data_IF_770246462774
#
_entry.id   IF_770246462774
#
_cell.length_a   1.000
_cell.length_b   1.000
_cell.length_c   1.000
_cell.angle_alpha   90.00
_cell.angle_beta   90.00
_cell.angle_gamma   90.00
#
_symmetry.space_group_name_H-M   'P 1'
#
loop_
_entity.id
_entity.type
_entity.pdbx_description
1 polymer ?
#
# COMPACT_ATOMS: atom_id res chain seq x y z
N UNK A 1 -15.63 16.46 7.04
CA UNK A 1 -14.58 15.96 6.03
C UNK A 1 -13.66 17.31 6.27
N UNK A 2 -13.99 18.49 5.75
CA UNK A 2 -13.06 19.79 5.55
C UNK A 2 -12.51 19.95 7.44
N UNK A 3 -13.34 20.05 8.46
CA UNK A 3 -12.38 20.30 9.27
C UNK A 3 -11.32 18.89 10.52
N UNK A 4 -11.60 17.65 10.04
CA UNK A 4 -11.15 16.69 10.14
C UNK A 4 -9.48 17.43 9.31
N UNK A 5 -9.13 17.30 8.07
CA UNK A 5 -8.46 18.03 7.24
C UNK A 5 -7.64 19.20 7.39
N UNK A 6 -8.38 20.25 8.12
CA UNK A 6 -7.93 21.43 8.92
C UNK A 6 -7.20 20.97 10.38
N UNK A 7 -7.53 20.64 10.91
CA UNK A 7 -6.78 19.96 12.10
C UNK A 7 -5.84 19.16 11.74
N UNK A 8 -5.31 18.10 11.20
CA UNK A 8 -4.50 17.70 10.83
C UNK A 8 -3.69 18.14 10.55
N UNK A 9 -3.69 19.19 9.36
CA UNK A 9 -2.83 20.32 9.04
C UNK A 9 -2.52 21.11 9.80
N UNK A 10 -2.79 22.00 10.80
CA UNK A 10 -2.45 22.24 11.64
C UNK A 10 -1.28 21.88 12.38
N UNK A 11 -1.97 20.45 13.12
CA UNK A 11 -1.11 19.94 14.30
C UNK A 11 0.22 19.58 13.39
N UNK A 12 0.33 19.42 12.14
CA UNK A 12 1.41 18.75 11.39
C UNK A 12 2.50 20.24 11.26
N UNK A 13 1.66 21.81 10.64
CA UNK A 13 2.30 22.21 11.07
C UNK A 13 3.32 22.61 12.35
N UNK A 14 2.55 22.60 13.39
CA UNK A 14 3.09 22.98 14.63
C UNK A 14 3.78 21.85 15.38
N UNK A 15 3.80 20.92 14.52
CA UNK A 15 4.93 19.51 14.83
C UNK A 15 6.33 20.17 13.69
N UNK A 16 6.02 20.40 12.51
CA UNK A 16 7.38 20.74 11.88
C UNK A 16 7.60 21.86 12.43
N UNK A 17 7.44 23.10 12.58
CA UNK A 17 7.91 24.28 13.49
C UNK A 17 8.50 23.68 15.05
N UNK A 18 8.11 22.78 15.44
CA UNK A 18 8.60 22.22 16.89
C UNK A 18 10.09 21.38 16.42
N UNK A 19 10.11 20.75 15.53
CA UNK A 19 11.01 20.10 14.75
C UNK A 19 12.66 20.84 14.33
N UNK A 20 12.15 21.85 14.00
CA UNK A 20 13.22 22.95 13.64
C UNK A 20 13.46 23.81 14.50
N UNK A 21 12.76 24.07 15.73
CA UNK A 21 13.17 24.54 16.99
C UNK A 21 14.06 24.25 17.92
N UNK A 22 13.50 22.55 17.86
CA UNK A 22 13.74 21.52 18.90
C UNK A 22 14.01 19.68 18.14
N UNK A 23 15.41 19.71 17.36
CA UNK A 23 15.45 18.50 16.25
C UNK A 23 15.53 17.50 17.75
N UNK A 24 14.54 15.88 17.32
CA UNK A 24 14.25 14.95 17.53
C UNK A 24 15.00 13.75 16.72
N UNK A 25 15.34 12.79 17.53
CA UNK A 25 15.53 11.26 16.58
C UNK A 25 14.24 10.80 16.12
N UNK A 26 13.77 11.55 14.79
CA UNK A 26 12.67 11.21 14.06
C UNK A 26 12.42 11.58 12.72
N UNK A 27 11.58 10.56 11.87
CA UNK A 27 11.15 11.27 10.76
C UNK A 27 11.36 13.05 10.37
N UNK A 28 10.42 13.35 11.13
CA UNK A 28 9.75 15.19 11.23
C UNK A 28 11.26 15.91 10.67
N UNK A 29 11.84 15.44 11.61
CA UNK A 29 13.10 16.27 12.30
C UNK A 29 13.93 15.83 11.11
N UNK A 30 13.83 14.30 10.94
CA UNK A 30 14.91 14.43 9.39
C UNK A 30 14.55 15.18 8.00
N UNK A 31 13.36 14.81 8.08
CA UNK A 31 12.63 15.65 6.68
C UNK A 31 12.52 17.51 6.67
N UNK A 32 11.99 18.21 7.92
CA UNK A 32 12.01 19.58 8.20
C UNK A 32 13.79 20.15 8.22
N UNK A 33 14.89 19.21 8.35
CA UNK A 33 16.30 19.87 8.43
C UNK A 33 16.88 19.27 7.05
N UNK A 34 15.88 18.27 5.76
CA UNK A 34 16.66 17.77 4.99
C UNK A 34 16.99 19.47 3.95
N UNK A 35 17.94 19.33 3.39
CA UNK A 35 18.19 20.38 1.93
C UNK A 35 18.38 19.61 0.60
N UNK A 36 17.36 19.90 0.08
CA UNK A 36 17.82 19.49 -1.40
C UNK A 36 17.87 20.40 -2.82
N UNK A 37 18.86 20.49 -3.58
CA UNK A 37 19.22 21.71 -4.34
C UNK A 37 19.02 22.89 -4.03
N UNK A 38 19.06 23.06 -2.54
CA UNK A 38 19.25 24.10 -1.84
C UNK A 38 17.71 24.98 -1.45
N UNK A 39 17.06 23.77 -1.57
CA UNK A 39 15.38 24.38 -0.91
C UNK A 39 15.39 23.19 0.08
N UNK A 40 14.40 23.61 1.13
CA UNK A 40 13.91 23.00 2.60
C UNK A 40 12.49 22.93 2.09
N UNK A 41 11.69 21.91 2.94
CA UNK A 41 10.25 21.91 3.09
C UNK A 41 9.91 23.48 3.97
N UNK A 42 8.96 23.74 3.74
CA UNK A 42 8.06 24.40 4.81
C UNK A 42 7.43 24.58 5.93
N UNK A 43 7.20 24.51 6.90
CA UNK A 43 5.93 23.72 7.59
C UNK A 43 4.80 23.75 7.07
N UNK A 44 4.75 24.91 5.91
CA UNK A 44 3.29 24.30 5.27
C UNK A 44 3.01 23.39 4.23
N UNK A 45 4.37 23.28 3.63
CA UNK A 45 4.23 21.97 2.68
C UNK A 45 4.52 20.74 3.38
N UNK A 46 5.38 20.99 4.57
CA UNK A 46 5.16 19.53 5.46
C UNK A 46 3.82 19.60 6.03
N UNK A 47 2.67 20.45 6.49
CA UNK A 47 1.43 19.70 6.94
C UNK A 47 1.14 18.81 5.53
N UNK A 48 0.72 19.69 4.41
CA UNK A 48 0.36 19.20 3.22
C UNK A 48 1.02 17.55 3.10
N UNK A 49 2.17 17.34 3.00
CA UNK A 49 2.75 15.85 3.02
C UNK A 49 2.61 15.13 3.81
N UNK A 50 2.45 15.85 5.24
CA UNK A 50 1.68 14.64 6.61
C UNK A 50 0.58 13.98 6.19
N UNK A 51 0.06 15.10 5.77
CA UNK A 51 -1.49 14.28 5.78
C UNK A 51 -1.57 12.94 4.51
N UNK A 52 -0.58 12.95 3.63
CA UNK A 52 -0.17 12.22 2.57
C UNK A 52 0.32 10.88 3.44
N UNK A 53 1.67 11.41 4.38
CA UNK A 53 2.08 10.07 5.10
C UNK A 53 1.35 9.65 6.31
N UNK A 54 0.15 10.45 6.46
CA UNK A 54 -0.78 9.54 7.66
C UNK A 54 -1.79 8.45 6.66
N UNK A 55 -2.56 9.28 5.72
CA UNK A 55 -3.77 8.43 5.20
C UNK A 55 -2.60 7.35 4.21
N UNK A 56 -1.93 7.62 3.41
CA UNK A 56 -0.96 6.52 2.69
C UNK A 56 -0.53 5.32 4.16
N UNK A 57 0.16 5.30 4.61
CA UNK A 57 0.42 4.23 5.82
C UNK A 57 -0.65 4.09 6.19
N UNK A 58 -1.86 4.23 6.62
CA UNK A 58 -2.68 3.43 7.12
C UNK A 58 -3.34 3.23 6.36
N UNK A 59 -4.27 3.60 5.34
CA UNK A 59 -5.11 2.97 4.98
C UNK A 59 -4.68 1.49 4.08
N UNK A 60 -3.39 1.32 3.15
CA UNK A 60 -2.78 0.51 2.27
C UNK A 60 -2.61 -0.63 2.96
N UNK A 61 -1.47 -0.82 4.21
CA UNK A 61 -0.92 -1.85 4.91
C UNK A 61 -1.60 -2.51 5.95
N UNK A 62 -3.04 -1.59 6.43
CA UNK A 62 -3.92 -2.25 6.72
C UNK A 62 -4.91 -3.36 6.31
N UNK A 63 -5.48 -2.77 5.16
CA UNK A 63 -5.82 -3.23 3.93
C UNK A 63 -5.18 -4.39 3.24
N UNK A 64 -3.75 -4.57 2.76
CA UNK A 64 -2.97 -5.69 2.72
C UNK A 64 -2.87 -6.55 3.39
N UNK A 65 -2.66 -6.52 4.78
CA UNK A 65 -3.04 -7.63 6.02
C UNK A 65 -4.37 -8.34 5.97
N UNK A 66 -5.26 -7.16 5.87
CA UNK A 66 -6.64 -8.11 6.30
C UNK A 66 -7.22 -8.89 4.68
N UNK A 67 -6.93 -8.55 3.62
CA UNK A 67 -6.88 -9.35 2.73
C UNK A 67 -6.38 -10.30 2.78
N UNK A 68 -4.75 -10.41 3.04
CA UNK A 68 -4.14 -11.00 2.94
C UNK A 68 -4.09 -12.54 3.93
N UNK A 69 -4.60 -12.27 4.99
CA UNK A 69 -5.64 -13.01 6.06
C UNK A 69 -7.09 -13.93 5.85
N UNK A 70 -7.96 -13.16 4.62
CA UNK A 70 -8.53 -13.57 4.08
C UNK A 70 -8.22 -14.74 2.90
N UNK A 71 -7.54 -14.43 1.72
CA UNK A 71 -6.63 -15.20 1.13
C UNK A 71 -6.47 -16.31 1.67
N UNK A 72 -5.20 -16.09 2.72
CA UNK A 72 -4.60 -17.64 3.73
C UNK A 72 -5.57 -18.35 4.43
N UNK A 73 -6.95 -17.59 4.55
CA UNK A 73 -8.23 -18.51 5.47
C UNK A 73 -8.43 -19.08 4.45
N UNK A 74 -9.12 -18.76 2.66
CA UNK A 74 -9.71 -19.09 1.97
C UNK A 74 -8.74 -20.33 0.91
N UNK A 75 -7.68 -20.21 1.35
CA UNK A 75 -6.16 -21.22 0.77
C UNK A 75 -5.45 -21.60 2.14
N UNK A 76 -6.14 -22.51 2.68
CA UNK A 76 -5.40 -22.71 3.96
C UNK A 76 -3.77 -24.07 3.59
N UNK A 77 -3.93 -24.21 2.18
CA UNK A 77 -2.48 -25.01 1.68
C UNK A 77 -1.58 -24.06 1.34
N UNK A 78 -1.87 -22.66 1.06
CA UNK A 78 -1.12 -21.80 0.80
C UNK A 78 -0.55 -21.27 2.03
N UNK A 79 -1.46 -21.42 3.16
CA UNK A 79 -0.85 -20.87 4.67
C UNK A 79 -0.18 -21.74 4.95
N UNK A 80 -0.75 -23.33 5.00
CA UNK A 80 0.07 -24.24 5.35
C UNK A 80 1.53 -24.23 4.91
N UNK A 81 1.63 -23.89 3.69
CA UNK A 81 3.21 -24.05 3.10
C UNK A 81 4.02 -22.43 3.62
N UNK A 82 3.34 -21.39 3.35
CA UNK A 82 4.51 -20.48 3.95
C UNK A 82 4.25 -20.54 5.51
N UNK A 83 3.42 -21.45 6.58
CA UNK A 83 3.93 -20.75 8.06
C UNK A 83 4.38 -22.00 8.12
N UNK A 84 4.94 -22.88 7.56
CA UNK A 84 5.60 -24.25 7.81
C UNK A 84 6.77 -23.90 7.42
N UNK A 85 7.80 -23.28 6.11
CA UNK A 85 8.80 -22.47 5.35
C UNK A 85 8.64 -20.93 5.70
N UNK A 86 8.47 -20.29 6.64
CA UNK A 86 8.18 -19.10 7.03
C UNK A 86 9.12 -18.08 6.68
N UNK A 87 10.64 -18.24 6.49
CA UNK A 87 11.77 -17.13 6.10
C UNK A 87 11.72 -17.55 4.74
N UNK A 88 11.83 -18.63 4.23
CA UNK A 88 12.08 -19.18 2.45
C UNK A 88 10.93 -18.59 1.62
N UNK A 89 9.26 -18.49 2.15
CA UNK A 89 8.08 -18.25 1.60
C UNK A 89 7.90 -16.74 1.90
N UNK A 90 8.27 -15.87 2.30
CA UNK A 90 8.03 -14.64 3.43
C UNK A 90 7.95 -13.60 1.98
N UNK A 91 8.98 -13.45 1.41
CA UNK A 91 9.20 -12.30 0.21
C UNK A 91 8.62 -12.78 -0.67
N UNK A 92 8.10 -13.77 -1.05
CA UNK A 92 7.02 -13.90 -2.22
C UNK A 92 5.58 -13.99 -2.01
N UNK A 93 5.30 -14.12 -0.25
CA UNK A 93 3.99 -14.27 -0.07
C UNK A 93 3.97 -12.88 0.47
N UNK A 94 4.64 -11.67 0.65
CA UNK A 94 4.11 -10.33 1.33
C UNK A 94 4.08 -9.58 -0.47
N UNK A 95 4.87 -10.01 -1.71
CA UNK A 95 4.42 -9.70 -2.48
C UNK A 95 3.41 -10.24 -3.28
N UNK A 96 2.98 -11.28 -3.34
CA UNK A 96 1.16 -11.95 -3.40
C UNK A 96 0.20 -11.39 -2.75
N UNK A 97 0.55 -11.03 -1.55
CA UNK A 97 -0.50 -10.16 -0.77
C UNK A 97 -1.07 -9.07 -1.51
N UNK A 98 0.20 -7.97 -1.61
CA UNK A 98 0.10 -6.57 -2.50
C UNK A 98 -0.73 -6.77 -3.67
N UNK A 99 -0.35 -7.94 -4.36
CA UNK A 99 -0.91 -7.92 -5.68
C UNK A 99 -2.31 -8.25 -5.90
N UNK A 100 -2.76 -9.28 -4.72
CA UNK A 100 -4.40 -9.98 -4.52
C UNK A 100 -4.66 -8.96 -3.76
N UNK A 101 -4.41 -7.63 -2.99
CA UNK A 101 -5.03 -6.74 -2.31
C UNK A 101 -5.33 -6.00 -2.69
N UNK A 102 -4.55 -5.76 -3.68
CA UNK A 102 -4.18 -4.24 -4.35
C UNK A 102 -5.16 -2.67 -3.71
N UNK A 103 -4.02 -2.34 -2.63
CA UNK A 103 -5.07 -1.69 -1.70
C UNK A 103 -5.49 -0.03 -2.65
N UNK A 104 -4.80 0.18 -3.49
CA UNK A 104 -4.86 1.32 -4.05
C UNK A 104 -5.65 0.79 -5.26
N UNK A 105 -6.68 0.96 -5.91
CA UNK A 105 -7.35 0.79 -7.01
C UNK A 105 -7.15 1.34 -8.13
N UNK A 106 -6.48 2.61 -8.41
CA UNK A 106 -6.03 3.57 -9.74
C UNK A 106 -5.35 4.65 -8.99
N UNK A 107 -4.85 5.12 -10.12
CA UNK A 107 -4.06 6.06 -10.55
C UNK A 107 -4.30 7.32 -11.20
N UNK A 108 -4.09 8.55 -11.31
CA UNK A 108 -4.59 9.05 -12.73
C UNK A 108 -3.36 10.06 -12.74
N UNK A 109 -2.88 10.20 -14.36
CA UNK A 109 -1.71 10.76 -14.83
C UNK A 109 -2.99 11.77 -15.65
N UNK A 110 -1.85 12.90 -16.30
CA UNK A 110 -2.49 13.78 -17.19
C UNK A 110 -1.44 13.95 -18.58
N UNK A 111 -1.92 13.69 -19.90
CA UNK A 111 -1.02 13.91 -20.66
C UNK A 111 -0.12 15.35 -20.84
N UNK A 112 1.02 15.45 -20.95
CA UNK A 112 1.59 16.83 -21.18
C UNK A 112 1.18 17.41 -22.49
N UNK A 113 1.16 16.89 -23.96
CA UNK A 113 1.65 16.66 -24.96
C UNK A 113 0.75 15.61 -25.61
N UNK A 114 0.01 15.73 -26.95
CA UNK A 114 -0.21 14.47 -27.74
C UNK A 114 0.87 13.23 -27.66
N UNK A 115 0.08 12.31 -27.12
CA UNK A 115 0.55 10.83 -27.53
C UNK A 115 -0.25 9.96 -27.43
N UNK A 116 0.11 8.44 -28.07
CA UNK A 116 -0.41 7.30 -27.68
C UNK A 116 -0.33 6.40 -26.57
N UNK A 117 -0.96 5.35 -27.20
CA UNK A 117 -0.65 4.24 -25.72
C UNK A 117 -1.99 3.09 -26.21
N UNK A 118 -1.14 1.99 -26.64
CA UNK A 118 -1.18 0.66 -27.42
C UNK A 118 -1.99 1.26 -28.37
N UNK A 119 -1.81 2.35 -29.62
CA UNK A 119 -2.28 2.43 -31.08
C UNK A 119 -3.97 3.39 -30.74
N UNK A 120 -3.99 4.05 -28.88
CA UNK A 120 -5.33 4.96 -28.73
C UNK A 120 -4.40 6.11 -28.60
N UNK A 121 -5.22 7.52 -29.41
CA UNK A 121 -4.48 8.52 -29.07
C UNK A 121 -5.09 8.82 -27.74
N UNK A 122 -4.30 9.83 -27.28
CA UNK A 122 -4.46 10.75 -26.08
C UNK A 122 -3.73 11.34 -26.46
N UNK A 123 -5.38 13.14 -26.45
CA UNK A 123 -4.19 13.97 -26.25
C UNK A 123 -4.10 14.96 -25.67
N UNK A 124 -3.13 16.23 -25.35
CA UNK A 124 -2.59 16.84 -24.31
C UNK A 124 -4.02 17.48 -23.39
N UNK A 125 -3.59 17.69 -21.97
CA UNK A 125 -4.51 17.43 -20.93
C UNK A 125 -5.43 16.50 -20.62
N UNK A 126 -5.76 15.56 -21.29
CA UNK A 126 -6.54 14.40 -21.47
C UNK A 126 -6.16 13.83 -20.00
N UNK A 127 -6.83 13.23 -19.21
CA UNK A 127 -6.81 12.16 -18.39
C UNK A 127 -6.32 10.48 -18.23
N UNK A 128 -5.62 10.18 -18.18
CA UNK A 128 -5.44 8.50 -18.08
C UNK A 128 -5.84 8.11 -16.48
N UNK A 129 -6.03 6.73 -16.72
CA UNK A 129 -6.33 6.57 -15.35
C UNK A 129 -6.14 4.90 -15.70
N UNK A 130 -4.94 4.59 -14.44
CA UNK A 130 -4.16 3.34 -14.39
C UNK A 130 -5.06 2.41 -13.22
N UNK A 131 -5.59 1.12 -13.56
CA UNK A 131 -6.64 0.36 -12.57
C UNK A 131 -5.33 -0.49 -12.26
N UNK A 132 -4.50 -0.32 -11.21
CA UNK A 132 -3.62 -1.24 -10.51
C UNK A 132 -4.53 -2.75 -10.42
N UNK A 133 -5.63 -2.92 -10.30
CA UNK A 133 -6.00 -4.07 -9.72
C UNK A 133 -6.62 -5.02 -10.99
N UNK A 134 -6.33 -4.01 -12.09
CA UNK A 134 -7.05 -4.72 -13.39
C UNK A 134 -5.52 -5.31 -13.85
N UNK A 135 -4.38 -4.79 -13.77
CA UNK A 135 -2.95 -4.87 -14.44
C UNK A 135 -2.18 -6.25 -13.24
N UNK A 136 -2.62 -6.21 -11.67
CA UNK A 136 -2.66 -7.05 -11.19
C UNK A 136 -2.83 -8.47 -11.48
N UNK A 137 -3.62 -8.74 -12.27
CA UNK A 137 -4.91 -9.55 -12.82
C UNK A 137 -4.77 -10.00 -14.22
N UNK A 138 -3.59 -9.21 -14.68
CA UNK A 138 -3.49 -9.36 -16.53
C UNK A 138 -2.99 -10.92 -16.49
N UNK A 139 -3.44 -11.61 -17.29
CA UNK A 139 -3.52 -13.11 -17.57
C UNK A 139 -1.98 -12.89 -19.07
N UNK A 140 -1.84 -11.95 -19.53
CA UNK A 140 -0.60 -11.30 -20.56
C UNK A 140 0.63 -11.74 -19.95
N UNK A 141 0.52 -11.83 -18.44
CA UNK A 141 1.48 -10.87 -17.51
C UNK A 141 1.49 -11.93 -16.37
N UNK A 142 0.54 -12.54 -15.62
CA UNK A 142 0.53 -13.20 -14.75
C UNK A 142 -0.04 -14.62 -15.13
N UNK A 143 0.60 -15.95 -14.71
CA UNK A 143 0.02 -17.51 -15.28
C UNK A 143 -0.93 -17.56 -13.91
N UNK A 144 -2.08 -18.36 -14.09
CA UNK A 144 -3.48 -18.02 -13.32
C UNK A 144 -3.43 -16.79 -12.77
N UNK A 145 -4.05 -16.01 -12.68
CA UNK A 145 -3.86 -14.49 -12.40
C UNK A 145 -4.92 -14.22 -10.95
N UNK A 146 -5.67 -15.07 -11.46
CA UNK A 146 -6.63 -15.36 -9.95
C UNK A 146 -6.88 -16.77 -9.06
N UNK A 147 -5.34 -17.26 -9.19
CA UNK A 147 -4.73 -17.89 -7.62
C UNK A 147 -4.13 -17.22 -7.18
N UNK A 148 -4.56 -17.77 -6.12
CA UNK A 148 -3.43 -16.59 -4.85
C UNK A 148 -2.53 -17.97 -4.59
N UNK A 149 -0.95 -17.33 -4.53
CA UNK A 149 0.18 -18.41 -4.53
C UNK A 149 0.89 -17.73 -3.87
N UNK A 150 1.53 -18.08 -2.67
CA UNK A 150 2.50 -17.13 -1.80
C UNK A 150 3.65 -18.00 -2.32
N UNK A 151 3.71 -18.64 -3.09
CA UNK A 151 5.25 -19.13 -4.04
C UNK A 151 5.41 -18.64 -5.51
N UNK A 152 4.48 -17.93 -5.92
CA UNK A 152 4.10 -16.98 -6.80
C UNK A 152 5.72 -16.18 -7.05
N UNK A 153 6.56 -16.50 -8.59
CA UNK A 153 7.71 -16.11 -8.71
C UNK A 153 7.78 -14.51 -8.58
N UNK A 154 8.31 -13.88 -8.11
CA UNK A 154 8.79 -12.48 -8.28
C UNK A 154 8.87 -11.75 -9.06
N UNK A 155 9.11 -11.79 -10.26
CA UNK A 155 8.71 -11.52 -11.40
C UNK A 155 8.05 -12.36 -12.55
N UNK A 156 7.11 -11.75 -13.17
CA UNK A 156 6.86 -9.65 -13.52
C UNK A 156 6.58 -9.58 -12.03
N UNK A 157 6.95 -8.13 -11.64
CA UNK A 157 6.86 -7.65 -10.20
C UNK A 157 5.46 -7.24 -10.65
N UNK A 158 4.43 -7.19 -9.26
CA UNK A 158 2.90 -6.83 -8.80
C UNK A 158 3.45 -4.82 -8.81
N UNK A 159 2.30 -3.99 -9.49
CA UNK A 159 2.29 -3.08 -9.39
C UNK A 159 1.37 -2.12 -8.47
N UNK A 160 1.04 -3.03 -7.44
CA UNK A 160 0.50 -2.45 -6.31
C UNK A 160 1.40 -1.29 -5.33
N UNK A 161 2.23 -1.22 -5.70
CA UNK A 161 3.46 0.08 -5.21
C UNK A 161 3.69 1.00 -6.47
N UNK A 162 3.12 0.42 -7.23
CA UNK A 162 3.26 1.53 -8.73
C UNK A 162 4.25 0.93 -9.72
N UNK A 163 4.51 0.95 -10.31
CA UNK A 163 5.16 0.86 -12.04
C UNK A 163 6.73 1.25 -11.82
N UNK A 164 7.41 1.42 -11.16
CA UNK A 164 8.90 1.59 -11.21
C UNK A 164 9.50 3.16 -11.63
N UNK A 165 8.37 4.09 -11.45
CA UNK A 165 8.91 5.63 -11.78
C UNK A 165 8.81 6.77 -10.79
N UNK A 166 9.45 7.96 -10.77
CA UNK A 166 9.45 9.02 -9.56
C UNK A 166 8.62 8.84 -8.64
N UNK A 167 7.50 8.24 -8.65
CA UNK A 167 6.09 8.00 -7.75
C UNK A 167 5.86 6.95 -7.23
N UNK A 168 7.26 5.71 -7.52
CA UNK A 168 7.39 4.64 -7.19
C UNK A 168 6.84 4.84 -5.48
N UNK A 169 6.43 3.96 -4.31
CA UNK A 169 5.74 4.01 -3.01
C UNK A 169 7.19 4.23 -2.55
N UNK A 170 6.90 5.11 -1.68
CA UNK A 170 8.17 5.71 -0.79
C UNK A 170 7.84 4.87 0.30
N UNK A 171 6.58 4.15 0.67
CA UNK A 171 6.48 3.49 2.02
C UNK A 171 6.68 1.99 1.59
N UNK A 172 7.09 1.43 0.50
CA UNK A 172 7.30 -0.44 -0.01
C UNK A 172 7.91 -0.92 0.90
N UNK A 173 8.96 -0.40 1.48
CA UNK A 173 9.97 -1.43 2.57
C UNK A 173 9.64 -1.83 3.88
N UNK A 174 8.70 -0.45 4.51
CA UNK A 174 7.57 -0.66 5.53
C UNK A 174 6.98 -1.53 5.21
N UNK A 175 5.75 -0.72 4.39
CA UNK A 175 4.50 -1.69 4.11
C UNK A 175 5.24 -3.39 3.93
N UNK A 176 6.16 -3.80 3.26
CA UNK A 176 6.72 -5.07 3.01
C UNK A 176 7.03 -5.80 4.48
N UNK A 177 8.07 -4.77 5.67
CA UNK A 177 8.30 -5.19 6.88
C UNK A 177 7.04 -5.53 7.65
N UNK A 178 6.38 -4.54 7.16
CA UNK A 178 4.80 -4.64 8.81
C UNK A 178 3.91 -5.65 7.95
N UNK A 179 3.71 -6.06 7.05
CA UNK A 179 3.10 -6.98 6.73
C UNK A 179 3.94 -8.42 7.36
N UNK A 180 4.97 -8.38 7.15
CA UNK A 180 5.72 -9.62 7.27
C UNK A 180 5.94 -10.00 9.18
N UNK A 181 6.14 -8.93 9.13
CA UNK A 181 6.22 -8.76 10.97
C UNK A 181 4.70 -9.13 11.77
N UNK A 182 3.64 -8.71 10.85
CA UNK A 182 2.42 -8.95 11.40
C UNK A 182 1.87 -10.70 11.10
N UNK A 183 2.35 -11.37 9.81
CA UNK A 183 2.38 -12.53 9.24
C UNK A 183 3.26 -13.55 10.79
N UNK A 184 3.87 -13.11 10.87
CA UNK A 184 5.01 -14.15 11.71
C UNK A 184 4.59 -13.89 13.16
N UNK A 185 3.92 -12.99 13.80
CA UNK A 185 3.26 -12.75 14.87
C UNK A 185 2.18 -13.69 15.06
N UNK A 186 1.37 -13.35 13.96
CA UNK A 186 -0.10 -14.40 13.83
C UNK A 186 0.57 -15.44 13.86
N UNK A 187 1.36 -15.95 12.91
CA UNK A 187 1.92 -17.34 12.62
C UNK A 187 1.99 -18.08 14.38
N UNK A 188 3.12 -16.94 15.02
CA UNK A 188 3.72 -17.53 16.55
C UNK A 188 2.78 -17.37 17.40
N UNK A 189 1.66 -16.63 18.17
CA UNK A 189 0.90 -16.07 18.88
C UNK A 189 -0.75 -16.50 18.45
N UNK A 190 -1.03 -16.48 17.35
CA UNK A 190 -2.64 -17.05 16.82
C UNK A 190 -2.57 -17.97 15.25
N UNK A 191 -1.77 -18.79 15.52
CA UNK A 191 -1.81 -19.45 14.27
C UNK A 191 -3.46 -20.38 13.61
N UNK A 192 -3.84 -20.51 14.41
CA UNK A 192 -5.23 -20.69 14.37
C UNK A 192 -6.46 -19.50 14.16
N UNK A 193 -5.97 -18.43 14.01
CA UNK A 193 -6.73 -17.16 13.41
C UNK A 193 -7.80 -17.18 12.09
N UNK A 194 -8.68 -17.51 12.05
CA UNK A 194 -9.31 -17.78 10.37
C UNK A 194 -10.48 -16.22 10.74
N UNK A 195 -11.14 -16.30 9.52
CA UNK A 195 -11.81 -15.26 8.80
C UNK A 195 -12.86 -16.01 8.82
N UNK A 196 -14.23 -15.31 9.94
CA UNK A 196 -15.58 -16.39 9.81
C UNK A 196 -16.62 -15.87 9.30
N UNK A 197 -16.64 -14.95 8.11
CA UNK A 197 -17.61 -14.13 7.63
C UNK A 197 -17.33 -13.13 6.47
N UNK A 198 -18.29 -12.77 5.83
CA UNK A 198 -18.41 -12.07 4.57
C UNK A 198 -17.66 -10.66 4.73
N UNK A 199 -15.89 -10.20 4.38
CA UNK A 199 -16.18 -8.74 4.74
C UNK A 199 -16.82 -8.04 4.36
N UNK A 200 -17.07 -6.70 5.16
CA UNK A 200 -18.03 -5.52 4.87
C UNK A 200 -16.82 -4.12 4.28
N UNK A 201 -17.00 -4.53 2.93
CA UNK A 201 -15.74 -3.52 2.13
C UNK A 201 -16.34 -1.69 2.30
N UNK A 202 -15.19 -1.03 2.30
CA UNK A 202 -15.34 0.42 2.10
C UNK A 202 -15.75 1.25 0.84
N UNK A 203 -16.91 1.76 0.84
CA UNK A 203 -17.64 2.02 -0.37
C UNK A 203 -16.36 3.26 -0.64
N UNK A 204 -15.08 3.04 -1.54
CA UNK A 204 -14.54 3.44 -2.39
C UNK A 204 -14.24 3.36 -3.84
N UNK A 205 -13.92 3.95 -4.16
CA UNK A 205 -13.41 4.48 -5.91
C UNK A 205 -11.73 3.89 -5.59
N UNK A 206 -11.29 4.28 -5.00
CA UNK A 206 -9.79 4.65 -4.97
C UNK A 206 -8.60 3.89 -3.77
N UNK A 207 -9.88 2.88 -3.07
CA UNK A 207 -8.89 2.10 -1.44
C UNK A 207 -10.23 0.93 -1.83
N UNK A 208 -9.32 -0.35 -1.78
CA UNK A 208 -10.02 -1.54 -1.82
C UNK A 208 -9.81 -2.13 -0.50
N UNK A 209 -10.69 -1.26 0.22
CA UNK A 209 -10.84 -1.14 1.76
C UNK A 209 -11.41 -2.22 2.20
N UNK A 210 -11.70 -2.99 3.81
CA UNK A 210 -12.28 -3.83 4.83
C UNK A 210 -12.19 -2.85 5.59
N UNK A 211 -13.92 -2.56 6.08
CA UNK A 211 -14.06 -1.59 7.10
C UNK A 211 -13.95 -2.85 8.23
N UNK A 212 -14.74 -3.93 8.19
CA UNK A 212 -14.99 -4.83 9.08
C UNK A 212 -14.83 -6.13 8.29
N UNK A 213 -14.22 -7.07 9.44
CA UNK A 213 -14.01 -8.75 9.13
C UNK A 213 -14.58 -9.52 10.51
N UNK A 214 -15.22 -10.32 10.37
CA UNK A 214 -15.04 -11.40 11.53
C UNK A 214 -14.16 -12.45 11.50
N UNK A 215 -13.62 -12.99 12.61
CA UNK A 215 -12.43 -13.91 12.96
C UNK A 215 -12.24 -14.63 14.41
N UNK A 216 -12.44 -15.68 14.16
CA UNK A 216 -12.09 -16.48 15.51
C UNK A 216 -10.71 -16.97 15.44
N UNK A 217 -10.55 -17.04 17.15
CA UNK A 217 -8.95 -17.36 17.38
C UNK A 217 -9.14 -18.95 18.23
N UNK A 218 -9.07 -20.08 17.69
CA UNK A 218 -9.29 -21.11 18.23
C UNK A 218 -8.08 -21.97 18.85
#
# INVERSE_FOLDING_TARGET
MMEAGIGMFTYAQALGESRLANPTDDLTSVMMHAVVDGERLSSQEFGSFFILLVVAGNETTRNAITHGMIALTENPDQRAKWFGDFETHTKTAVEEIVRWATPVIHFRRTATQDTEINGFKVQKDQKVVLFYNSGNRDERVFSDPFKFDVTRAPQPTQIGFGAGGPHFCLGANLARREIAVMFDEIRRRVPNLQITGEPAYLQSSFINGIKRVNCRIS
#
